data_IF_355701600875
#
_entry.id   IF_355701600875
#
_cell.length_a   1.000
_cell.length_b   1.000
_cell.length_c   1.000
_cell.angle_alpha   90.00
_cell.angle_beta   90.00
_cell.angle_gamma   90.00
#
_symmetry.space_group_name_H-M   'P 1'
#
loop_
_entity.id
_entity.type
_entity.pdbx_description
1 polymer ?
#
# COMPACT_ATOMS: atom_id res chain seq x y z
N UNK A 1 -37.26 -24.79 38.57
CA UNK A 1 -36.98 -25.39 36.73
C UNK A 1 -36.34 -23.93 36.09
N UNK A 2 -35.63 -24.65 35.69
CA UNK A 2 -34.40 -23.16 34.96
C UNK A 2 -35.43 -22.29 34.08
N UNK A 3 -35.12 -21.29 34.35
CA UNK A 3 -35.52 -19.97 33.70
C UNK A 3 -33.92 -19.19 32.85
N UNK A 4 -33.94 -19.55 31.95
CA UNK A 4 -32.98 -19.65 30.66
C UNK A 4 -33.05 -17.67 29.43
N UNK A 5 -32.43 -16.95 30.26
CA UNK A 5 -32.53 -16.18 29.36
C UNK A 5 -31.33 -15.80 28.87
N UNK A 6 -31.69 -16.01 27.01
CA UNK A 6 -30.41 -15.89 25.95
C UNK A 6 -30.29 -14.28 25.41
N UNK A 7 -29.37 -14.14 26.08
CA UNK A 7 -28.90 -12.31 26.03
C UNK A 7 -28.38 -12.44 23.64
N UNK A 8 -29.09 -12.27 23.40
CA UNK A 8 -28.31 -11.40 21.89
C UNK A 8 -27.79 -10.69 21.80
N UNK A 9 -26.08 -10.93 21.19
CA UNK A 9 -25.28 -10.03 21.72
C UNK A 9 -25.19 -9.09 20.24
N UNK A 10 -26.15 -7.68 19.97
CA UNK A 10 -25.78 -6.74 19.17
C UNK A 10 -24.11 -6.20 18.79
N UNK A 11 -23.43 -6.32 17.61
CA UNK A 11 -22.39 -5.57 17.32
C UNK A 11 -22.27 -4.20 17.62
N UNK A 12 -22.67 -3.65 18.63
CA UNK A 12 -21.97 -2.10 18.76
C UNK A 12 -20.47 -2.01 18.34
N UNK A 13 -20.02 -1.07 17.76
CA UNK A 13 -19.27 -0.37 17.26
C UNK A 13 -18.13 0.12 18.70
N UNK A 14 -17.54 -0.66 18.44
CA UNK A 14 -16.76 -0.29 20.13
C UNK A 14 -15.82 0.88 19.94
N UNK A 15 -16.02 1.65 20.79
CA UNK A 15 -14.84 2.92 20.62
C UNK A 15 -14.05 2.76 22.18
N UNK A 16 -13.46 1.60 21.31
CA UNK A 16 -12.07 0.88 23.07
C UNK A 16 -10.91 0.93 23.05
N UNK A 17 -10.62 2.11 21.67
CA UNK A 17 -9.50 2.28 21.24
C UNK A 17 -8.31 3.12 23.05
N UNK A 18 -8.94 3.55 23.95
CA UNK A 18 -8.48 4.41 24.47
C UNK A 18 -8.76 3.82 26.50
N UNK A 19 -9.14 2.98 27.04
CA UNK A 19 -9.21 1.79 27.75
C UNK A 19 -7.99 1.33 28.22
N UNK A 20 -8.13 0.41 26.69
CA UNK A 20 -6.52 -1.02 26.85
C UNK A 20 -5.36 0.10 27.25
N UNK A 21 -5.31 0.92 26.86
CA UNK A 21 -4.21 1.91 27.21
C UNK A 21 -3.34 1.88 28.96
N UNK A 22 -4.59 2.23 29.66
CA UNK A 22 -4.42 2.37 30.82
C UNK A 22 -4.19 1.09 31.54
N UNK A 23 -4.56 -0.18 31.26
CA UNK A 23 -3.94 -1.35 32.05
C UNK A 23 -2.27 -1.46 31.71
N UNK A 24 -1.85 -0.67 30.69
CA UNK A 24 -0.37 -1.56 30.32
C UNK A 24 0.51 -0.22 30.86
N UNK A 25 0.35 0.74 31.41
CA UNK A 25 1.46 1.40 31.42
C UNK A 25 2.26 2.20 30.52
N UNK A 26 1.91 2.34 29.73
CA UNK A 26 2.59 2.64 28.40
C UNK A 26 2.02 4.23 28.10
N UNK A 27 3.20 5.26 28.59
CA UNK A 27 3.51 6.20 28.32
C UNK A 27 3.40 6.97 26.94
N UNK A 28 2.30 7.64 27.07
CA UNK A 28 2.40 8.74 26.25
C UNK A 28 1.53 8.61 25.02
N UNK A 29 1.02 9.20 24.24
CA UNK A 29 0.80 9.16 22.94
C UNK A 29 2.09 9.35 21.88
N UNK A 30 2.91 10.12 22.55
CA UNK A 30 4.16 10.75 21.39
C UNK A 30 5.00 9.52 21.69
N UNK A 31 4.88 8.73 22.44
CA UNK A 31 5.89 7.25 22.53
C UNK A 31 5.25 6.53 20.99
N UNK A 32 4.11 6.37 20.66
CA UNK A 32 3.40 5.23 20.05
C UNK A 32 3.92 6.23 18.50
N UNK A 33 3.72 7.19 18.04
CA UNK A 33 4.04 8.28 16.91
C UNK A 33 5.77 8.10 16.78
N UNK A 34 6.50 8.19 17.46
CA UNK A 34 7.99 8.10 17.61
C UNK A 34 8.71 6.60 17.27
N UNK A 35 8.11 5.84 18.00
CA UNK A 35 8.38 4.29 17.94
C UNK A 35 7.45 4.16 16.28
N UNK A 36 6.71 4.18 15.53
CA UNK A 36 5.69 4.17 14.41
C UNK A 36 7.04 4.73 13.33
N UNK A 37 7.68 6.17 13.40
CA UNK A 37 8.72 6.69 12.30
C UNK A 37 9.63 6.22 12.84
N UNK A 38 10.37 5.60 13.70
CA UNK A 38 11.55 5.29 13.12
C UNK A 38 11.80 3.40 12.68
N UNK A 39 10.39 3.13 12.76
CA UNK A 39 10.27 1.68 12.38
C UNK A 39 10.15 1.42 11.03
N UNK A 40 10.04 2.69 9.85
CA UNK A 40 10.22 2.52 8.51
C UNK A 40 11.34 2.28 7.97
N UNK A 41 12.46 2.58 8.66
CA UNK A 41 14.23 2.40 8.57
C UNK A 41 14.49 1.53 7.55
N UNK A 42 13.79 0.37 7.80
CA UNK A 42 13.88 -1.13 7.15
C UNK A 42 12.89 -1.24 6.03
N UNK A 43 12.32 -0.50 6.05
CA UNK A 43 10.83 -0.51 5.03
C UNK A 43 11.16 -1.23 3.49
N UNK A 44 10.72 -1.90 3.05
CA UNK A 44 11.24 -2.90 1.69
C UNK A 44 10.11 -2.75 1.13
N UNK A 45 9.98 -2.73 -0.35
CA UNK A 45 9.03 -3.37 -1.50
C UNK A 45 9.62 -4.13 -2.38
N UNK A 46 8.67 -4.90 -2.43
CA UNK A 46 9.12 -6.02 -3.54
C UNK A 46 7.70 -6.54 -4.48
N UNK A 47 8.44 -6.50 -5.62
CA UNK A 47 7.32 -6.35 -6.72
C UNK A 47 7.54 -8.06 -6.85
N UNK A 48 6.13 -9.01 -7.24
CA UNK A 48 6.21 -10.30 -7.35
C UNK A 48 4.94 -10.55 -8.88
N UNK A 49 5.43 -11.05 -9.11
CA UNK A 49 4.96 -11.60 -10.54
C UNK A 49 4.12 -13.12 -9.85
N UNK A 50 2.62 -13.07 -10.53
CA UNK A 50 1.82 -14.46 -9.98
C UNK A 50 1.21 -14.23 -8.67
N UNK A 51 1.71 -14.02 -7.93
CA UNK A 51 1.64 -13.88 -5.84
C UNK A 51 1.79 -13.05 -5.32
N UNK A 52 1.49 -13.48 -4.38
CA UNK A 52 1.63 -12.51 -2.72
C UNK A 52 3.46 -12.90 -2.16
N UNK A 53 3.41 -12.94 -1.63
CA UNK A 53 4.61 -13.12 -0.42
C UNK A 53 4.29 -13.26 0.52
N UNK A 54 4.15 -14.30 1.30
CA UNK A 54 4.10 -14.69 2.65
C UNK A 54 4.30 -14.15 4.03
N UNK A 55 3.74 -13.83 4.50
CA UNK A 55 3.98 -12.60 5.85
C UNK A 55 4.19 -10.91 5.65
N UNK A 56 4.00 -10.88 4.29
CA UNK A 56 4.23 -9.73 3.60
C UNK A 56 2.67 -8.63 3.55
N UNK A 57 2.86 -7.01 3.31
CA UNK A 57 1.57 -6.70 2.99
C UNK A 57 1.42 -6.41 1.54
N UNK A 58 0.58 -7.14 0.86
CA UNK A 58 0.22 -7.24 -0.51
C UNK A 58 -0.87 -6.20 -1.06
N UNK A 59 -0.68 -5.67 -1.85
CA UNK A 59 -1.78 -4.87 -3.14
C UNK A 59 -1.81 -5.13 -3.92
N UNK A 60 -2.93 -5.77 -4.84
CA UNK A 60 -2.87 -6.13 -5.98
C UNK A 60 -3.15 -5.72 -7.21
N UNK A 61 -1.89 -5.26 -8.27
CA UNK A 61 -1.77 -4.38 -9.06
C UNK A 61 -2.60 -4.60 -10.41
N UNK A 62 -4.35 -4.45 -10.15
CA UNK A 62 -4.68 -5.15 -10.95
C UNK A 62 -4.77 -4.46 -12.33
N UNK A 63 -4.65 -4.63 -13.69
CA UNK A 63 -5.38 -3.88 -14.68
C UNK A 63 -6.40 -4.93 -15.45
N UNK A 64 -7.01 -4.83 -16.15
CA UNK A 64 -8.16 -6.08 -16.94
C UNK A 64 -7.95 -6.69 -18.56
N UNK A 65 -6.33 -6.18 -18.85
CA UNK A 65 -5.22 -6.99 -19.39
C UNK A 65 -5.25 -8.32 -18.91
N UNK A 66 -5.46 -9.47 -19.92
CA UNK A 66 -4.95 -10.72 -19.35
C UNK A 66 -3.89 -11.08 -18.80
N UNK A 67 -2.59 -10.20 -19.31
CA UNK A 67 -1.21 -10.38 -18.74
C UNK A 67 -0.82 -9.61 -17.63
N UNK A 68 -2.03 -8.79 -16.58
CA UNK A 68 -1.56 -8.05 -15.48
C UNK A 68 -2.40 -8.19 -14.65
N UNK A 69 -3.01 -8.92 -14.62
CA UNK A 69 -3.56 -9.37 -13.59
C UNK A 69 -3.55 -10.47 -12.19
N UNK A 70 -2.22 -10.72 -11.94
CA UNK A 70 -1.68 -11.25 -10.71
C UNK A 70 -0.34 -10.78 -10.36
N UNK A 71 -0.52 -9.72 -10.41
CA UNK A 71 0.91 -8.69 -10.00
C UNK A 71 0.68 -8.36 -9.01
N UNK A 72 1.77 -8.35 -8.26
CA UNK A 72 1.27 -8.03 -6.44
C UNK A 72 2.22 -7.08 -6.00
N UNK A 73 2.49 -5.84 -5.57
CA UNK A 73 3.39 -5.21 -4.57
C UNK A 73 3.26 -5.08 -3.25
N UNK A 74 4.36 -5.64 -3.06
CA UNK A 74 4.37 -5.71 -1.51
C UNK A 74 5.22 -4.76 -0.50
N UNK A 75 4.96 -4.92 0.80
CA UNK A 75 5.62 -4.30 2.14
C UNK A 75 5.50 -5.02 3.15
N UNK A 76 7.11 -4.71 4.06
CA UNK A 76 7.05 -5.91 4.84
C UNK A 76 6.78 -5.22 6.56
N UNK A 77 6.11 -4.02 6.23
CA UNK A 77 5.12 -3.65 7.18
C UNK A 77 3.63 -2.94 6.23
N UNK A 78 2.34 -3.32 7.37
CA UNK A 78 1.24 -2.34 7.26
C UNK A 78 1.75 -0.78 6.97
N UNK A 79 1.46 -0.09 5.88
CA UNK A 79 1.80 1.16 5.35
C UNK A 79 0.07 2.47 4.60
N UNK A 80 -0.36 1.21 4.63
CA UNK A 80 -2.32 1.69 3.91
C UNK A 80 -1.65 2.00 2.20
N UNK A 81 -0.90 0.97 1.89
CA UNK A 81 -0.52 0.76 0.29
C UNK A 81 -1.54 0.63 -0.17
N UNK A 82 -1.93 1.43 -1.28
CA UNK A 82 -2.72 1.08 -2.27
C UNK A 82 -3.59 1.26 -3.31
N UNK A 83 -3.92 -0.05 -4.17
CA UNK A 83 -4.01 0.39 -6.11
C UNK A 83 -5.37 0.60 -6.46
N UNK A 84 -5.30 1.80 -6.67
CA UNK A 84 -6.74 2.32 -7.70
C UNK A 84 -6.50 2.03 -9.20
N UNK A 85 -7.26 1.07 -9.54
CA UNK A 85 -7.89 1.19 -11.10
C UNK A 85 -9.18 1.52 -11.38
N UNK A 86 -8.97 2.29 -12.62
CA UNK A 86 -10.52 2.70 -13.19
C UNK A 86 -11.45 3.68 -12.32
N UNK A 87 -10.92 4.69 -11.60
CA UNK A 87 -11.61 5.40 -10.33
C UNK A 87 -11.74 6.78 -10.90
N UNK A 88 -12.53 7.22 -10.66
CA UNK A 88 -13.10 9.12 -10.62
C UNK A 88 -12.69 9.06 -9.14
N UNK A 89 -12.47 8.66 -8.26
CA UNK A 89 -12.08 8.74 -6.71
C UNK A 89 -10.47 8.56 -6.58
N UNK A 90 -9.61 9.12 -8.42
CA UNK A 90 -7.97 8.95 -7.75
C UNK A 90 -7.21 9.05 -6.48
N UNK A 91 -7.34 9.88 -6.36
CA UNK A 91 -7.59 9.91 -4.46
C UNK A 91 -8.42 11.08 -3.93
N UNK A 92 -9.29 10.52 -2.93
CA UNK A 92 -9.72 11.06 -1.91
C UNK A 92 -9.11 12.65 -0.92
N UNK A 93 -9.60 13.05 -0.41
CA UNK A 93 -8.63 14.00 0.38
C UNK A 93 -8.05 13.19 1.49
N UNK A 94 -8.13 12.14 1.58
CA UNK A 94 -7.39 11.22 2.61
C UNK A 94 -6.52 10.76 2.15
N UNK A 95 -6.42 10.89 0.91
CA UNK A 95 -5.15 9.66 -0.19
C UNK A 95 -4.02 10.51 -0.59
N UNK A 96 -2.85 10.23 -0.60
CA UNK A 96 -2.27 11.20 -1.57
C UNK A 96 -1.67 9.87 -2.17
N UNK A 97 -1.52 10.19 -3.90
CA UNK A 97 -0.91 9.27 -4.81
C UNK A 97 0.23 9.38 -5.92
N UNK A 98 0.36 8.21 -6.58
CA UNK A 98 1.46 8.80 -7.64
C UNK A 98 0.46 7.90 -8.96
N UNK A 99 0.48 8.81 -10.28
CA UNK A 99 0.23 8.11 -10.94
C UNK A 99 1.26 6.72 -11.73
N UNK A 100 0.99 6.16 -12.31
CA UNK A 100 1.59 5.05 -12.62
C UNK A 100 1.74 4.81 -13.97
N UNK A 101 2.03 6.10 -14.43
CA UNK A 101 2.05 6.13 -16.29
C UNK A 101 3.53 5.59 -16.77
N UNK A 102 3.24 4.65 -18.09
CA UNK A 102 4.41 4.45 -19.03
C UNK A 102 4.11 4.71 -20.16
N UNK A 103 4.66 5.66 -20.51
CA UNK A 103 4.51 6.54 -21.93
C UNK A 103 5.51 6.04 -23.05
N UNK A 104 6.42 5.14 -22.91
CA UNK A 104 6.94 3.75 -23.62
C UNK A 104 5.97 2.87 -24.39
N UNK A 105 5.00 2.30 -23.24
CA UNK A 105 4.52 1.57 -23.60
C UNK A 105 3.69 1.74 -25.50
N UNK A 106 2.92 0.61 -25.98
CA UNK A 106 2.32 1.41 -27.00
C UNK A 106 0.61 1.43 -26.72
N UNK A 107 0.19 0.58 -25.87
CA UNK A 107 -0.95 0.65 -24.87
C UNK A 107 -1.14 2.18 -23.76
N UNK A 108 0.03 2.37 -23.46
CA UNK A 108 -0.05 3.48 -22.31
C UNK A 108 -1.73 3.84 -21.72
N UNK A 109 -2.30 4.83 -22.87
CA UNK A 109 -3.59 4.79 -22.01
C UNK A 109 -4.32 3.86 -21.40
N UNK A 110 -3.97 2.56 -20.89
CA UNK A 110 -4.06 1.29 -20.06
C UNK A 110 -3.68 1.67 -19.23
N UNK A 111 -2.81 2.95 -18.65
CA UNK A 111 -2.17 3.06 -17.34
C UNK A 111 -1.95 4.09 -16.63
N UNK A 112 -2.90 5.33 -17.37
CA UNK A 112 -3.11 6.69 -17.02
C UNK A 112 -4.20 6.68 -16.13
N UNK A 113 -4.66 5.86 -15.58
CA UNK A 113 -5.68 5.73 -14.54
C UNK A 113 -5.75 4.91 -13.14
N UNK A 114 -4.34 4.47 -13.58
CA UNK A 114 -3.65 3.61 -12.29
C UNK A 114 -3.29 4.47 -11.59
N UNK A 115 -2.92 4.44 -9.91
CA UNK A 115 -2.51 4.62 -8.91
C UNK A 115 -1.98 4.23 -7.93
N UNK A 116 -1.27 3.93 -7.02
CA UNK A 116 -0.55 3.86 -6.46
C UNK A 116 -0.79 5.01 -4.96
N UNK A 117 -1.66 4.69 -3.80
CA UNK A 117 -1.93 5.60 -2.80
C UNK A 117 -1.58 5.22 -1.35
N UNK A 118 -1.07 6.06 -0.80
CA UNK A 118 -1.16 6.00 0.88
C UNK A 118 -2.08 6.35 1.34
N UNK A 119 -2.01 6.87 2.80
CA UNK A 119 -2.82 7.91 3.74
C UNK A 119 -2.17 8.78 3.46
N UNK A 120 -3.02 9.91 3.87
CA UNK A 120 -2.41 11.84 3.37
C UNK A 120 -1.53 11.91 4.55
N UNK A 121 -1.50 11.29 6.05
CA UNK A 121 -0.11 11.38 6.90
C UNK A 121 0.68 10.52 6.97
N UNK A 122 0.71 9.74 5.66
CA UNK A 122 1.95 8.75 5.66
C UNK A 122 3.32 9.26 6.02
N UNK A 123 4.15 9.17 6.67
CA UNK A 123 5.37 9.56 6.21
C UNK A 123 6.76 8.82 5.25
N UNK A 124 5.86 8.33 4.39
CA UNK A 124 5.98 7.53 3.14
C UNK A 124 6.03 8.58 2.02
N UNK A 125 6.63 8.68 1.35
CA UNK A 125 6.69 9.74 -0.48
C UNK A 125 6.99 8.40 -1.07
N UNK A 126 5.87 8.07 -2.20
CA UNK A 126 6.02 7.55 -3.21
C UNK A 126 6.45 8.62 -4.41
N UNK A 127 7.25 8.19 -5.55
CA UNK A 127 8.05 8.51 -6.40
C UNK A 127 7.73 7.50 -7.57
N UNK A 128 7.00 7.77 -8.55
CA UNK A 128 7.05 7.03 -9.63
C UNK A 128 8.28 7.39 -10.86
N UNK A 129 8.69 6.22 -11.59
CA UNK A 129 9.83 6.34 -12.20
C UNK A 129 9.68 5.46 -13.49
N UNK A 130 9.39 5.83 -14.71
CA UNK A 130 9.48 5.18 -15.84
C UNK A 130 10.31 4.67 -16.61
N UNK A 131 11.43 5.18 -16.60
CA UNK A 131 12.95 5.26 -17.19
C UNK A 131 14.37 4.65 -15.77
N UNK A 132 14.05 3.97 -14.95
CA UNK A 132 15.07 3.15 -13.79
C UNK A 132 14.83 4.30 -12.87
N UNK A 133 15.75 3.39 -12.12
CA UNK A 133 15.35 3.58 -10.98
C UNK A 133 16.13 5.32 -10.04
N UNK A 134 15.60 6.19 -8.60
CA UNK A 134 15.85 7.35 -8.69
C UNK A 134 17.15 7.60 -7.77
N UNK A 135 18.21 8.44 -8.04
CA UNK A 135 19.58 8.30 -6.99
C UNK A 135 19.00 8.97 -5.71
N UNK A 136 19.40 8.64 -4.84
CA UNK A 136 19.58 8.85 -3.28
C UNK A 136 18.40 8.73 -2.28
N UNK A 137 17.08 7.70 -3.15
CA UNK A 137 15.92 7.36 -2.73
C UNK A 137 15.99 5.42 -2.89
N UNK A 138 15.23 5.06 -2.14
CA UNK A 138 14.84 3.55 -2.45
C UNK A 138 14.11 3.53 -3.35
N UNK A 139 14.34 2.18 -4.26
CA UNK A 139 13.34 1.67 -5.71
C UNK A 139 13.39 0.43 -5.80
N UNK A 140 12.31 -0.62 -6.25
CA UNK A 140 11.64 -1.34 -6.26
C UNK A 140 11.38 -1.12 -7.82
N UNK A 141 12.29 -2.31 -9.25
CA UNK A 141 11.37 -2.43 -10.29
C UNK A 141 10.43 -3.10 -10.15
N UNK A 142 9.32 -2.74 -11.03
CA UNK A 142 8.56 -3.62 -11.01
C UNK A 142 8.17 -4.12 -12.70
N UNK A 143 8.98 -5.40 -12.61
CA UNK A 143 9.53 -6.09 -14.10
C UNK A 143 8.46 -7.33 -13.81
N UNK A 144 7.96 -7.36 -15.41
CA UNK A 144 7.04 -8.74 -15.61
C UNK A 144 7.73 -9.03 -17.08
N UNK A 145 8.28 -10.15 -16.96
CA UNK A 145 8.98 -10.85 -18.05
C UNK A 145 7.53 -11.45 -19.00
N UNK A 146 6.59 -11.69 -19.05
CA UNK A 146 5.43 -11.66 -19.65
C UNK A 146 4.92 -10.68 -20.40
N UNK A 147 5.45 -9.60 -20.22
CA UNK A 147 4.58 -8.21 -20.52
C UNK A 147 6.07 -7.20 -21.22
N UNK A 148 7.42 -7.75 -22.24
CA UNK A 148 8.44 -7.14 -21.92
C UNK A 148 8.58 -6.02 -22.50
N UNK A 149 7.76 -5.65 -23.66
CA UNK A 149 7.78 -4.15 -23.99
C UNK A 149 7.59 -3.06 -23.31
N UNK A 150 7.01 -2.91 -21.80
CA UNK A 150 6.39 -2.18 -20.89
C UNK A 150 6.83 -2.57 -19.75
N UNK A 151 7.14 -1.52 -18.65
CA UNK A 151 7.58 -2.63 -17.14
C UNK A 151 9.29 -2.47 -17.07
N UNK A 152 9.78 -2.65 -18.31
CA UNK A 152 11.40 -2.94 -18.65
C UNK A 152 12.26 -2.32 -17.04
N UNK A 153 11.75 -0.90 -17.52
CA UNK A 153 12.40 0.22 -16.95
C UNK A 153 11.97 0.63 -15.73
N UNK A 154 10.49 0.12 -14.90
CA UNK A 154 9.72 1.10 -14.30
C UNK A 154 10.33 0.37 -12.89
N UNK A 155 9.81 1.52 -11.90
CA UNK A 155 10.48 1.55 -10.76
C UNK A 155 9.30 2.77 -9.68
N UNK A 156 9.09 1.66 -8.92
CA UNK A 156 8.65 2.70 -7.69
C UNK A 156 9.56 2.64 -6.57
N UNK A 157 9.79 4.13 -6.71
CA UNK A 157 10.73 4.57 -5.42
C UNK A 157 10.02 5.11 -4.58
N UNK A 158 11.33 5.24 -2.91
CA UNK A 158 10.24 5.80 -2.01
C UNK A 158 11.16 6.35 -1.05
N UNK A 159 11.06 7.45 -0.29
CA UNK A 159 11.87 8.13 1.12
C UNK A 159 10.75 8.01 2.09
N UNK A 160 11.53 7.98 3.39
CA UNK A 160 10.68 8.10 4.76
C UNK A 160 11.02 9.69 5.32
N UNK A 161 10.20 10.50 5.85
CA UNK A 161 10.33 11.55 6.12
C UNK A 161 10.55 12.18 7.26
#
# INVERSE_FOLDING_TARGET
MIVSFSAKVHHTRSETGLEVAKLIGVHSAANLTNQRINNYASLRFQFNTASHINGWWCVRMYESTASWQDNYLCTNYDIGLSWRWKSADRCSSDLKCVATVEPGDPQKDLWQDNTLCLPVNSNIELIWSWCGPLARVSCVQLYDSSSPAAFHDNHLCWKVK
#
